data_IF_628973600500
#
_entry.id   IF_628973600500
#
_cell.length_a   1.000
_cell.length_b   1.000
_cell.length_c   1.000
_cell.angle_alpha   90.00
_cell.angle_beta   90.00
_cell.angle_gamma   90.00
#
_symmetry.space_group_name_H-M   'P 1'
#
loop_
_entity.id
_entity.type
_entity.pdbx_description
1 polymer ?
#
# COMPACT_ATOMS: atom_id res chain seq x y z
N UNK A 1 -2.37 -17.63 33.65
CA UNK A 1 -2.50 -16.03 34.29
C UNK A 1 -3.77 -15.47 33.93
N UNK A 2 -4.63 -14.90 34.62
CA UNK A 2 -5.55 -13.85 33.75
C UNK A 2 -4.98 -12.50 34.17
N UNK A 3 -4.56 -12.20 32.86
CA UNK A 3 -4.37 -10.25 33.08
C UNK A 3 -6.12 -9.89 33.54
N UNK A 4 -5.61 -9.22 34.44
CA UNK A 4 -6.87 -8.04 34.98
C UNK A 4 -7.27 -7.18 33.68
N UNK A 5 -8.63 -6.89 34.04
CA UNK A 5 -9.45 -6.38 32.98
C UNK A 5 -8.81 -4.94 33.20
N UNK A 6 -8.38 -3.94 31.80
CA UNK A 6 -8.67 -2.77 32.02
C UNK A 6 -9.31 -1.71 32.84
N UNK A 7 -9.48 -0.86 33.44
CA UNK A 7 -10.04 -0.18 34.62
C UNK A 7 -10.53 0.88 33.36
N UNK A 8 -9.72 1.35 32.29
CA UNK A 8 -9.60 2.64 31.02
C UNK A 8 -10.34 1.94 30.04
N UNK A 9 -11.06 2.50 29.32
CA UNK A 9 -11.46 2.39 28.18
C UNK A 9 -10.46 2.82 27.09
N UNK A 10 -10.35 2.81 25.92
CA UNK A 10 -9.60 3.50 25.02
C UNK A 10 -10.09 4.39 24.31
N UNK A 11 -9.88 5.97 24.17
CA UNK A 11 -10.47 7.06 23.86
C UNK A 11 -10.93 6.70 22.30
N UNK A 12 -10.54 6.03 21.77
CA UNK A 12 -10.76 5.63 19.95
C UNK A 12 -11.12 4.40 19.90
N UNK A 13 -12.38 3.84 20.14
CA UNK A 13 -12.15 2.06 19.61
C UNK A 13 -12.75 1.58 18.36
N UNK A 14 -11.53 2.81 17.32
CA UNK A 14 -11.36 2.32 16.20
C UNK A 14 -10.40 1.23 15.92
N UNK A 15 -10.42 -0.47 15.80
CA UNK A 15 -8.87 -1.05 15.72
C UNK A 15 -8.97 -1.91 14.33
N UNK A 16 -9.68 -1.35 13.59
CA UNK A 16 -9.47 -2.04 12.11
C UNK A 16 -8.14 -1.65 11.30
N UNK A 17 -7.63 -2.23 10.78
CA UNK A 17 -6.37 -1.82 10.02
C UNK A 17 -6.78 -1.20 8.57
N UNK A 18 -7.84 -0.62 7.96
CA UNK A 18 -7.90 0.02 7.10
C UNK A 18 -9.26 0.20 6.43
N UNK A 19 -10.14 1.37 6.50
CA UNK A 19 -9.36 2.36 7.16
C UNK A 19 -8.88 2.54 8.25
N UNK A 20 -8.03 3.30 9.79
CA UNK A 20 -7.74 3.05 10.67
C UNK A 20 -8.40 4.82 11.53
N UNK A 21 -8.37 4.47 12.90
CA UNK A 21 -8.41 5.75 13.47
C UNK A 21 -7.23 7.03 12.90
N UNK A 22 -7.46 8.61 12.95
CA UNK A 22 -6.97 9.28 12.48
C UNK A 22 -5.84 9.59 13.75
N UNK A 23 -5.05 10.44 13.58
CA UNK A 23 -3.90 11.03 14.57
C UNK A 23 -5.51 11.81 15.40
N UNK A 24 -4.87 11.75 16.79
CA UNK A 24 -5.10 12.47 17.76
C UNK A 24 -5.37 14.39 17.27
N UNK A 25 -6.43 14.91 17.48
CA UNK A 25 -6.48 16.46 17.10
C UNK A 25 -7.45 16.50 15.87
N UNK A 26 -7.02 15.20 14.94
CA UNK A 26 -7.20 15.48 13.35
C UNK A 26 -8.77 16.30 13.59
N UNK A 27 -8.86 17.33 12.08
CA UNK A 27 -10.51 17.24 12.35
C UNK A 27 -10.42 18.16 10.63
N UNK A 28 -11.45 18.24 9.98
CA UNK A 28 -11.91 19.10 8.93
C UNK A 28 -11.00 19.98 8.52
N UNK A 29 -10.85 20.81 9.40
CA UNK A 29 -10.24 21.84 9.25
C UNK A 29 -8.96 21.88 8.22
N UNK A 30 -8.41 20.50 8.40
CA UNK A 30 -6.99 20.51 7.79
C UNK A 30 -7.40 20.03 6.28
N UNK A 31 -8.61 20.34 5.53
CA UNK A 31 -9.43 20.09 4.06
C UNK A 31 -9.54 21.24 3.52
N UNK A 32 -9.51 22.51 4.67
CA UNK A 32 -9.75 23.87 4.29
C UNK A 32 -9.29 24.28 2.73
N UNK A 33 -7.88 23.75 2.55
CA UNK A 33 -7.25 24.28 1.38
C UNK A 33 -7.76 23.29 0.60
N UNK A 34 -8.38 21.74 0.53
CA UNK A 34 -8.17 21.00 -0.68
C UNK A 34 -8.99 21.60 -2.15
N UNK A 35 -8.32 21.23 -3.12
CA UNK A 35 -8.34 21.88 -4.18
C UNK A 35 -9.71 20.49 -4.92
N UNK A 36 -10.81 20.65 -4.93
CA UNK A 36 -11.77 20.22 -4.80
C UNK A 36 -12.52 20.91 -6.77
N UNK A 37 -12.95 20.21 -7.06
CA UNK A 37 -13.66 20.27 -8.32
C UNK A 37 -12.93 21.11 -9.60
N UNK A 38 -11.44 20.86 -8.96
CA UNK A 38 -10.76 21.24 -10.30
C UNK A 38 -9.77 20.48 -10.63
N UNK A 39 -9.29 21.15 -12.00
CA UNK A 39 -8.43 20.40 -12.81
C UNK A 39 -6.67 20.24 -12.36
N UNK A 40 -6.64 18.46 -11.71
CA UNK A 40 -5.14 18.41 -11.34
C UNK A 40 -4.22 19.21 -12.11
N UNK A 41 -4.23 19.20 -13.27
CA UNK A 41 -2.96 19.79 -14.47
C UNK A 41 -3.01 21.25 -13.72
N UNK A 42 -4.24 21.46 -13.08
CA UNK A 42 -3.49 23.17 -12.40
C UNK A 42 -2.43 23.26 -11.79
N UNK A 43 -2.40 25.14 -11.97
CA UNK A 43 -0.73 25.07 -10.81
C UNK A 43 -1.09 25.02 -9.11
N UNK A 44 -2.05 25.14 -8.74
CA UNK A 44 -2.10 24.66 -7.56
C UNK A 44 -2.43 23.23 -7.11
N UNK A 45 -3.12 22.14 -8.21
CA UNK A 45 -3.08 20.94 -8.44
C UNK A 45 -2.05 20.13 -8.28
N UNK A 46 -1.35 20.67 -9.40
CA UNK A 46 0.29 19.83 -9.59
C UNK A 46 1.20 20.53 -8.23
N UNK A 47 1.30 21.74 -7.42
CA UNK A 47 2.02 22.25 -6.30
C UNK A 47 1.78 20.95 -5.05
N UNK A 48 0.47 20.66 -4.92
CA UNK A 48 -0.11 19.71 -3.65
C UNK A 48 0.19 18.37 -4.16
N UNK A 49 0.20 17.66 -5.35
CA UNK A 49 0.98 16.68 -6.00
C UNK A 49 2.30 16.40 -6.11
N UNK A 50 3.02 17.69 -6.10
CA UNK A 50 4.58 17.57 -5.96
C UNK A 50 4.72 17.28 -4.64
N UNK A 51 4.31 18.43 -3.54
CA UNK A 51 4.38 18.22 -2.48
C UNK A 51 4.20 16.94 -1.66
N UNK A 52 3.01 16.15 -2.20
CA UNK A 52 2.66 14.53 -1.54
C UNK A 52 4.37 13.43 -1.78
N UNK A 53 4.61 14.02 -3.19
CA UNK A 53 5.65 13.26 -3.60
C UNK A 53 7.27 13.81 -3.04
N UNK A 54 7.43 14.87 -2.67
CA UNK A 54 8.43 15.31 -2.00
C UNK A 54 8.25 14.89 -0.57
N UNK A 55 7.31 15.08 0.58
CA UNK A 55 7.47 14.29 1.66
C UNK A 55 7.30 12.94 1.50
N UNK A 56 7.00 12.22 0.92
CA UNK A 56 6.89 10.58 0.48
C UNK A 56 8.48 10.48 0.36
N UNK A 57 9.29 11.16 -0.78
CA UNK A 57 11.10 11.05 -0.49
C UNK A 57 11.39 11.27 0.96
N UNK A 58 11.21 12.26 1.83
CA UNK A 58 11.56 12.78 2.90
C UNK A 58 11.42 11.61 3.77
N UNK A 59 10.39 11.50 3.78
CA UNK A 59 10.15 10.44 4.84
C UNK A 59 10.51 8.98 4.89
N UNK A 60 10.37 8.28 3.32
CA UNK A 60 10.56 7.51 3.02
C UNK A 60 12.45 7.13 2.71
N UNK A 61 13.03 8.18 2.59
CA UNK A 61 14.74 8.38 2.56
C UNK A 61 14.58 7.80 0.49
N UNK A 62 13.99 7.71 -0.12
CA UNK A 62 14.05 7.22 -1.13
C UNK A 62 15.06 7.78 -1.77
N UNK A 63 15.79 7.32 -2.83
CA UNK A 63 17.12 7.58 -3.22
C UNK A 63 16.96 8.75 -4.64
N UNK A 64 17.33 9.34 -4.89
CA UNK A 64 17.38 10.52 -5.77
C UNK A 64 17.17 10.17 -7.38
N UNK A 65 17.91 9.01 -7.79
CA UNK A 65 17.40 8.51 -9.01
C UNK A 65 16.11 7.46 -8.99
N UNK A 66 15.79 7.33 -8.31
CA UNK A 66 14.23 6.69 -8.17
C UNK A 66 13.45 7.29 -8.46
N UNK A 67 11.92 7.17 -8.96
CA UNK A 67 10.75 8.13 -9.27
C UNK A 67 9.89 7.43 -8.45
N UNK A 68 8.59 8.59 -8.00
CA UNK A 68 7.77 8.43 -7.29
C UNK A 68 6.17 8.78 -8.25
N UNK A 69 5.47 7.33 -8.20
CA UNK A 69 4.27 7.46 -8.54
C UNK A 69 2.98 7.85 -7.88
N UNK A 70 2.31 8.81 -8.00
CA UNK A 70 0.88 8.79 -7.48
C UNK A 70 -0.29 7.76 -8.44
N UNK A 71 -0.53 6.85 -7.75
CA UNK A 71 -1.51 6.11 -8.43
C UNK A 71 -3.04 5.42 -8.49
N UNK A 72 -3.94 5.91 -9.00
CA UNK A 72 -5.43 5.57 -8.16
C UNK A 72 -5.42 4.02 -7.90
N UNK A 73 -6.73 3.23 -7.20
CA UNK A 73 -7.31 1.97 -6.99
C UNK A 73 -6.38 1.45 -6.06
N UNK A 74 -6.04 2.33 -4.98
CA UNK A 74 -5.25 1.71 -3.83
C UNK A 74 -3.98 0.76 -3.64
N UNK A 75 -3.60 -0.01 -2.93
CA UNK A 75 -2.29 -0.73 -2.65
C UNK A 75 -2.55 -1.67 -4.31
N UNK A 76 -3.74 -2.65 -3.93
CA UNK A 76 -3.92 -3.32 -4.98
C UNK A 76 -4.05 -2.61 -6.44
N UNK A 77 -4.41 -1.66 -7.09
CA UNK A 77 -4.17 -1.36 -8.01
C UNK A 77 -2.30 -1.05 -8.60
N UNK A 78 -1.37 -0.45 -7.20
CA UNK A 78 -0.36 -0.05 -7.54
C UNK A 78 0.56 -1.28 -7.77
N UNK A 79 0.06 -2.45 -7.08
CA UNK A 79 0.61 -3.72 -7.27
C UNK A 79 0.66 -4.44 -8.92
N UNK A 80 -0.44 -4.50 -9.21
CA UNK A 80 -1.26 -4.61 -10.12
C UNK A 80 -0.41 -4.09 -11.45
N UNK A 81 -0.50 -2.61 -11.12
CA UNK A 81 0.49 -1.90 -12.02
C UNK A 81 1.74 -2.46 -12.78
N UNK A 82 2.47 -2.34 -11.32
CA UNK A 82 3.47 -2.79 -11.00
C UNK A 82 3.94 -4.52 -12.02
N UNK A 83 3.19 -5.16 -11.28
CA UNK A 83 2.99 -6.78 -11.87
C UNK A 83 3.07 -6.94 -13.13
N UNK A 84 2.35 -6.22 -14.01
CA UNK A 84 2.02 -6.02 -15.24
C UNK A 84 2.85 -5.28 -16.08
N UNK A 85 3.67 -4.66 -15.84
CA UNK A 85 4.89 -3.40 -16.00
C UNK A 85 6.32 -4.15 -16.39
N UNK A 86 6.79 -5.35 -14.77
CA UNK A 86 7.69 -5.38 -14.50
C UNK A 86 8.12 -6.60 -14.68
N UNK A 87 6.96 -7.53 -14.78
CA UNK A 87 7.17 -9.00 -15.08
C UNK A 87 6.99 -9.54 -16.48
N UNK A 88 7.53 -10.39 -16.82
CA UNK A 88 7.58 -10.58 -18.54
C UNK A 88 8.22 -12.21 -19.19
N UNK A 89 8.90 -12.45 -19.57
CA UNK A 89 8.89 -14.00 -20.02
C UNK A 89 10.01 -14.56 -19.03
N UNK A 90 10.56 -13.89 -18.51
CA UNK A 90 11.79 -14.52 -17.24
C UNK A 90 11.33 -15.34 -16.21
N UNK A 91 11.53 -16.35 -15.56
CA UNK A 91 11.43 -16.87 -14.65
C UNK A 91 10.70 -16.27 -13.34
N UNK A 92 9.56 -16.21 -12.84
CA UNK A 92 9.26 -15.81 -11.91
C UNK A 92 9.47 -16.53 -10.24
N UNK A 93 10.02 -16.17 -9.30
CA UNK A 93 9.44 -16.90 -8.02
C UNK A 93 8.76 -15.76 -7.20
N UNK A 94 7.64 -16.89 -7.08
CA UNK A 94 6.50 -16.06 -5.53
C UNK A 94 6.45 -16.50 -4.86
N UNK A 95 7.13 -15.83 -3.19
CA UNK A 95 6.78 -16.11 -2.32
C UNK A 95 5.39 -15.73 -1.20
N UNK A 96 4.63 -16.62 -0.46
CA UNK A 96 3.35 -16.00 0.10
C UNK A 96 2.85 -17.12 1.72
N UNK A 97 2.45 -16.35 2.21
CA UNK A 97 2.69 -16.41 3.60
C UNK A 97 1.48 -16.07 4.07
N UNK A 98 0.63 -15.37 3.57
CA UNK A 98 -0.77 -14.32 3.85
C UNK A 98 -1.37 -14.58 2.71
N UNK A 99 -2.56 -13.65 3.35
CA UNK A 99 -3.61 -13.53 2.08
C UNK A 99 -3.30 -12.96 0.87
N UNK A 100 -2.85 -11.30 0.82
CA UNK A 100 -1.96 -10.78 -0.10
C UNK A 100 -1.45 -11.35 -1.22
N UNK A 101 -0.64 -12.17 -0.27
CA UNK A 101 0.63 -12.66 -1.10
C UNK A 101 0.06 -14.24 -2.26
N UNK A 102 -0.63 -14.58 -1.30
CA UNK A 102 -1.86 -15.74 -2.28
C UNK A 102 -2.73 -14.84 -3.36
N UNK A 103 -3.10 -13.67 -3.44
CA UNK A 103 -3.16 -12.77 -4.25
C UNK A 103 -3.01 -13.02 -5.41
N UNK A 104 -1.49 -12.00 -5.30
CA UNK A 104 -0.64 -11.84 -6.05
C UNK A 104 -0.02 -12.94 -7.14
N UNK A 105 -0.12 -14.17 -6.11
CA UNK A 105 0.18 -15.83 -6.99
C UNK A 105 -0.87 -16.02 -7.66
N UNK A 106 -2.11 -15.70 -7.77
CA UNK A 106 -3.16 -16.01 -8.62
C UNK A 106 -2.79 -15.27 -9.71
N UNK A 107 -3.03 -13.89 -9.00
CA UNK A 107 -2.71 -13.11 -10.13
C UNK A 107 -2.23 -13.34 -11.31
N UNK A 108 -0.28 -13.57 -11.35
CA UNK A 108 0.35 -13.62 -12.01
C UNK A 108 -0.21 -15.13 -12.46
N UNK A 109 -0.50 -16.26 -11.95
CA UNK A 109 -0.50 -17.14 -12.19
C UNK A 109 -1.94 -17.90 -12.93
N UNK A 110 -3.12 -16.92 -13.11
CA UNK A 110 -4.19 -16.98 -13.61
C UNK A 110 -4.60 -16.43 -14.74
N UNK A 111 -4.44 -14.89 -14.63
CA UNK A 111 -4.67 -13.47 -15.06
C UNK A 111 -3.06 -13.11 -15.99
N UNK A 112 -2.17 -12.99 -15.67
CA UNK A 112 -0.44 -12.86 -16.86
C UNK A 112 -0.48 -13.99 -17.48
N UNK A 113 -0.87 -15.21 -16.52
CA UNK A 113 -0.39 -16.76 -16.99
C UNK A 113 0.91 -16.97 -17.36
N UNK A 114 2.02 -16.47 -16.31
CA UNK A 114 3.11 -16.15 -17.25
C UNK A 114 4.07 -17.31 -16.81
N UNK A 115 4.98 -18.44 -17.41
CA UNK A 115 6.06 -19.29 -17.54
C UNK A 115 7.01 -19.78 -17.78
N UNK A 116 8.20 -19.64 -17.06
CA UNK A 116 7.85 -20.90 -15.78
C UNK A 116 7.31 -19.60 -14.64
N UNK A 117 6.63 -20.19 -13.26
CA UNK A 117 6.63 -19.64 -11.90
C UNK A 117 6.74 -20.57 -11.15
N UNK A 118 7.50 -20.25 -9.78
CA UNK A 118 8.21 -21.24 -9.12
C UNK A 118 6.88 -20.46 -7.49
N UNK A 119 6.25 -21.36 -7.00
CA UNK A 119 5.81 -20.33 -5.99
C UNK A 119 5.91 -21.53 -4.49
N UNK A 120 6.76 -20.80 -3.38
CA UNK A 120 7.14 -21.20 -2.25
C UNK A 120 6.10 -20.71 -1.04
N UNK A 121 5.01 -21.42 -0.28
CA UNK A 121 4.16 -21.00 0.93
C UNK A 121 4.76 -21.73 1.85
N UNK A 122 3.92 -21.10 2.71
CA UNK A 122 4.10 -21.08 4.09
C UNK A 122 2.66 -20.43 5.03
N UNK A 123 2.60 -20.98 5.94
CA UNK A 123 1.31 -20.64 6.95
C UNK A 123 1.71 -19.24 7.80
N UNK A 124 0.70 -18.63 7.85
CA UNK A 124 0.16 -17.46 8.97
C UNK A 124 1.10 -17.52 10.06
N UNK A 125 2.07 -16.42 10.26
CA UNK A 125 2.65 -16.51 11.13
C UNK A 125 4.45 -17.21 10.93
N UNK A 126 4.66 -18.05 9.64
CA UNK A 126 5.82 -18.79 8.92
C UNK A 126 6.27 -17.64 7.99
N UNK A 127 7.87 -18.30 7.57
CA UNK A 127 7.95 -17.78 6.55
C UNK A 127 8.60 -18.50 5.55
N UNK A 128 8.56 -18.76 3.97
CA UNK A 128 8.96 -19.77 2.82
C UNK A 128 10.52 -20.08 3.20
N UNK A 129 10.95 -21.93 3.15
CA UNK A 129 12.50 -21.82 3.38
C UNK A 129 13.16 -21.06 1.90
N UNK A 130 13.82 -20.76 2.13
CA UNK A 130 14.77 -19.66 0.58
C UNK A 130 15.97 -20.47 0.59
#
# INVERSE_FOLDING_TARGET
MTSAKPVLRPTVPHFSSGPCAKRPGWSLSALTDAVLGRSHRSKIGKAKLKRAIDLTREVLEVPADYRIGIVPASDTGAVEMALWSLLGPLPVTMLAWESFGEGWVSDIAKELKLKPVTVLKAAYGGIPDL
#
